data_IF_567965065720
#
_entry.id   IF_567965065720
#
_cell.length_a   1.000
_cell.length_b   1.000
_cell.length_c   1.000
_cell.angle_alpha   90.00
_cell.angle_beta   90.00
_cell.angle_gamma   90.00
#
_symmetry.space_group_name_H-M   'P 1'
#
loop_
_entity.id
_entity.type
_entity.pdbx_description
1 polymer ?
#
# COMPACT_ATOMS: atom_id res chain seq x y z
N UNK A 1 -10.07 6.64 4.76
CA UNK A 1 -9.87 7.52 6.10
C UNK A 1 -8.86 8.45 6.11
N UNK A 2 -8.28 8.23 5.42
CA UNK A 2 -7.25 10.00 5.66
C UNK A 2 -7.91 11.04 5.76
N UNK A 3 -8.19 11.10 4.29
CA UNK A 3 -9.17 12.21 3.63
C UNK A 3 -10.59 12.55 4.59
N UNK A 4 -11.14 11.83 4.86
CA UNK A 4 -12.66 12.21 5.97
C UNK A 4 -11.84 12.70 7.09
N UNK A 5 -10.80 12.11 7.84
CA UNK A 5 -10.60 12.47 9.14
C UNK A 5 -9.70 13.87 9.05
N UNK A 6 -9.12 13.85 7.71
CA UNK A 6 -8.52 15.44 7.73
C UNK A 6 -9.98 16.58 7.79
N UNK A 7 -10.99 16.38 6.75
CA UNK A 7 -11.98 16.69 6.32
C UNK A 7 -12.92 17.21 7.86
N UNK A 8 -12.94 16.05 9.03
CA UNK A 8 -14.14 16.45 9.62
C UNK A 8 -13.37 17.18 10.99
N UNK A 9 -11.92 17.14 10.87
CA UNK A 9 -11.19 17.93 12.00
C UNK A 9 -11.36 19.45 11.59
N UNK A 10 -10.99 19.58 9.96
CA UNK A 10 -11.07 21.43 9.38
C UNK A 10 -12.45 21.63 9.45
N UNK A 11 -13.80 20.72 9.74
CA UNK A 11 -15.47 21.06 9.77
C UNK A 11 -15.17 21.05 12.15
N UNK A 12 -14.23 20.80 12.32
CA UNK A 12 -14.81 21.26 14.09
C UNK A 12 -14.71 22.65 14.01
N UNK A 13 -15.15 23.23 15.39
CA UNK A 13 -14.77 24.19 16.20
C UNK A 13 -13.65 24.54 17.02
N UNK A 14 -12.45 23.49 16.97
CA UNK A 14 -11.40 23.08 17.79
C UNK A 14 -10.34 23.87 16.63
N UNK A 15 -9.14 24.07 17.18
CA UNK A 15 -8.30 24.49 15.95
C UNK A 15 -7.60 23.47 15.64
N UNK A 16 -7.03 23.27 14.51
CA UNK A 16 -7.05 22.19 13.55
C UNK A 16 -4.98 22.11 13.96
N UNK A 17 -4.65 20.94 13.68
CA UNK A 17 -3.12 20.64 14.55
C UNK A 17 -2.87 18.91 13.94
N UNK A 18 -2.10 18.69 13.92
CA UNK A 18 -1.43 17.22 13.46
C UNK A 18 -2.35 16.51 14.41
N UNK A 19 -1.25 17.04 15.99
CA UNK A 19 -2.05 15.50 16.74
C UNK A 19 -3.66 15.69 16.82
N UNK A 20 -4.56 16.65 16.78
CA UNK A 20 -5.93 16.37 16.38
C UNK A 20 -6.50 15.52 15.09
N UNK A 21 -5.72 15.42 13.57
CA UNK A 21 -5.57 14.76 12.55
C UNK A 21 -5.57 13.56 13.11
N UNK A 22 -4.35 13.32 13.77
CA UNK A 22 -4.00 11.64 14.09
C UNK A 22 -5.42 11.33 15.24
N UNK A 23 -6.10 11.90 15.74
CA UNK A 23 -7.33 11.76 16.77
C UNK A 23 -7.80 11.53 15.86
N UNK A 24 -8.23 12.10 14.94
CA UNK A 24 -9.64 11.69 14.13
C UNK A 24 -9.24 10.57 12.70
N UNK A 25 -8.02 10.29 12.92
CA UNK A 25 -7.56 9.63 12.25
C UNK A 25 -7.33 7.44 12.41
N UNK A 26 -7.13 7.92 14.07
CA UNK A 26 -7.49 6.65 14.46
C UNK A 26 -8.94 6.47 14.86
N UNK A 27 -9.69 7.22 14.65
CA UNK A 27 -11.39 7.08 15.12
C UNK A 27 -11.77 6.50 13.91
N UNK A 28 -11.59 7.12 12.88
CA UNK A 28 -11.99 6.77 11.68
C UNK A 28 -11.31 5.38 10.69
N UNK A 29 -9.95 4.94 11.67
CA UNK A 29 -9.55 3.48 11.32
C UNK A 29 -10.25 2.65 11.86
N UNK A 30 -10.75 3.14 13.43
CA UNK A 30 -11.63 1.79 14.19
C UNK A 30 -13.10 1.86 13.31
N UNK A 31 -13.70 2.75 12.52
CA UNK A 31 -15.03 3.03 12.15
C UNK A 31 -14.89 1.82 10.80
N UNK A 32 -13.79 2.40 10.08
CA UNK A 32 -13.31 1.36 8.61
C UNK A 32 -13.17 0.21 8.94
N UNK A 33 -12.59 -0.45 10.00
CA UNK A 33 -12.44 -1.61 10.62
C UNK A 33 -13.54 -2.52 10.93
N UNK A 34 -14.50 -1.64 11.73
CA UNK A 34 -15.82 -2.41 12.10
C UNK A 34 -16.39 -2.62 11.22
N UNK A 35 -16.73 -1.48 10.11
CA UNK A 35 -17.51 -1.95 8.56
C UNK A 35 -16.94 -3.10 8.36
N UNK A 36 -15.94 -2.94 7.71
CA UNK A 36 -15.29 -3.91 7.09
C UNK A 36 -15.42 -6.10 8.01
N UNK A 37 -15.66 -5.93 9.16
CA UNK A 37 -15.79 -6.60 9.84
C UNK A 37 -17.93 -7.37 9.69
N UNK A 38 -18.55 -6.11 9.52
CA UNK A 38 -19.82 -5.63 9.58
C UNK A 38 -19.81 -6.82 7.69
N UNK A 39 -19.14 -6.10 7.05
CA UNK A 39 -19.31 -7.04 5.42
C UNK A 39 -18.85 -8.19 5.27
N UNK A 40 -17.50 -8.10 5.68
CA UNK A 40 -17.12 -10.03 6.42
C UNK A 40 -18.04 -10.76 6.24
N UNK A 41 -19.01 -10.65 7.78
CA UNK A 41 -20.44 -11.25 8.23
C UNK A 41 -21.36 -11.66 7.14
N UNK A 42 -21.77 -10.47 6.36
CA UNK A 42 -22.33 -10.39 5.39
C UNK A 42 -21.98 -11.18 4.19
N UNK A 43 -21.16 -10.85 3.96
CA UNK A 43 -20.68 -12.01 2.78
C UNK A 43 -20.30 -13.07 2.99
N UNK A 44 -20.12 -13.72 4.15
CA UNK A 44 -19.72 -15.16 4.59
C UNK A 44 -21.63 -15.89 4.29
N UNK A 45 -22.07 -14.95 5.10
CA UNK A 45 -23.50 -15.62 5.15
C UNK A 45 -24.58 -15.63 3.84
N UNK A 46 -23.43 -15.02 2.64
CA UNK A 46 -24.31 -15.19 1.26
C UNK A 46 -23.56 -15.35 0.30
N UNK A 47 -22.55 -16.22 0.31
CA UNK A 47 -21.06 -16.27 -0.64
C UNK A 47 -21.93 -17.49 -0.89
N UNK A 48 -21.82 -18.66 -0.13
CA UNK A 48 -22.70 -19.92 -0.56
C UNK A 48 -24.11 -19.99 -1.19
N UNK A 49 -24.35 -18.99 -1.72
CA UNK A 49 -26.09 -19.19 -2.63
C UNK A 49 -25.88 -18.40 -3.78
N UNK A 50 -24.46 -17.58 -3.77
CA UNK A 50 -23.93 -16.56 -5.30
C UNK A 50 -22.62 -17.65 -5.81
N UNK A 51 -22.02 -17.88 -5.31
CA UNK A 51 -20.75 -18.60 -5.68
C UNK A 51 -20.23 -19.33 -4.93
N UNK A 52 -20.89 -20.75 -4.86
CA UNK A 52 -20.60 -22.46 -4.52
C UNK A 52 -18.67 -22.10 -5.20
N UNK A 53 -17.96 -22.95 -3.83
CA UNK A 53 -16.47 -22.85 -4.43
C UNK A 53 -15.93 -24.21 -4.68
N UNK A 54 -16.98 -25.20 -5.64
CA UNK A 54 -16.93 -26.59 -5.40
C UNK A 54 -15.41 -26.82 -5.89
N UNK A 55 -14.71 -26.57 -6.97
CA UNK A 55 -13.43 -27.35 -6.84
C UNK A 55 -12.04 -26.75 -5.60
N UNK A 56 -12.58 -25.89 -5.20
CA UNK A 56 -11.78 -25.65 -3.33
C UNK A 56 -12.20 -26.77 -2.40
N UNK A 57 -13.73 -26.99 -2.76
CA UNK A 57 -14.02 -28.17 -1.56
C UNK A 57 -13.38 -29.61 -1.68
N UNK A 58 -13.03 -29.77 -3.21
CA UNK A 58 -12.02 -31.35 -3.48
C UNK A 58 -10.54 -30.70 -2.66
N UNK A 59 -9.78 -29.28 -2.26
CA UNK A 59 -8.39 -29.49 -2.39
C UNK A 59 -8.51 -29.04 -0.64
N UNK A 60 -9.21 -28.82 0.04
CA UNK A 60 -10.11 -28.08 1.15
C UNK A 60 -10.09 -29.53 2.16
N UNK A 61 -9.41 -29.77 3.99
CA UNK A 61 -9.91 -30.90 4.59
C UNK A 61 -11.74 -30.19 4.98
N UNK A 62 -12.15 -31.09 5.33
CA UNK A 62 -13.84 -31.41 6.08
C UNK A 62 -15.12 -30.76 4.95
N UNK A 63 -14.76 -29.66 3.61
CA UNK A 63 -15.57 -29.92 2.98
C UNK A 63 -16.96 -31.23 2.36
N UNK A 64 -15.98 -32.25 1.96
CA UNK A 64 -16.11 -33.92 1.71
C UNK A 64 -16.97 -33.98 2.57
N UNK A 65 -16.36 -33.85 4.14
CA UNK A 65 -16.33 -35.13 4.57
C UNK A 65 -17.75 -34.46 5.92
N UNK A 66 -18.02 -33.75 5.71
CA UNK A 66 -18.98 -32.91 6.41
C UNK A 66 -20.48 -32.56 5.53
N UNK A 67 -20.42 -32.70 3.93
CA UNK A 67 -20.94 -31.94 2.88
C UNK A 67 -21.30 -30.75 2.60
N UNK A 68 -20.13 -29.97 3.37
CA UNK A 68 -20.72 -28.38 3.43
C UNK A 68 -19.45 -27.67 2.35
N UNK A 69 -19.88 -27.00 1.72
CA UNK A 69 -19.04 -26.35 0.98
C UNK A 69 -18.34 -24.90 1.75
N UNK A 70 -16.51 -24.87 0.88
CA UNK A 70 -15.69 -24.68 1.57
C UNK A 70 -15.98 -22.86 1.91
N UNK A 71 -17.26 -22.07 0.88
CA UNK A 71 -17.64 -20.33 0.87
C UNK A 71 -18.89 -20.78 2.47
N UNK A 72 -19.04 -21.98 2.89
CA UNK A 72 -20.06 -21.62 3.79
C UNK A 72 -19.56 -21.59 5.47
N UNK A 73 -19.18 -20.08 5.68
CA UNK A 73 -18.50 -20.21 6.74
C UNK A 73 -19.47 -20.41 8.17
N UNK A 74 -20.77 -20.26 8.27
CA UNK A 74 -21.70 -20.48 9.25
C UNK A 74 -22.05 -21.71 9.61
N UNK A 75 -21.86 -22.92 8.43
CA UNK A 75 -22.32 -23.96 8.45
C UNK A 75 -20.54 -25.01 8.22
N UNK A 76 -19.17 -24.23 8.48
CA UNK A 76 -17.85 -24.94 9.06
C UNK A 76 -17.80 -25.62 7.86
N UNK A 77 -17.70 -25.41 6.72
CA UNK A 77 -17.00 -26.14 5.94
C UNK A 77 -15.62 -26.27 6.28
N UNK A 78 -14.97 -25.72 6.21
CA UNK A 78 -13.71 -25.83 6.68
C UNK A 78 -13.61 -25.41 8.18
N UNK A 79 -12.39 -25.40 9.37
CA UNK A 79 -12.43 -25.68 10.11
C UNK A 79 -11.57 -24.35 10.59
N UNK A 80 -10.86 -23.80 10.02
CA UNK A 80 -10.41 -22.04 10.47
C UNK A 80 -10.97 -21.44 9.01
N UNK A 81 -11.30 -20.25 9.41
CA UNK A 81 -11.73 -18.78 8.63
C UNK A 81 -10.55 -17.83 8.86
N UNK A 82 -9.62 -17.78 8.52
CA UNK A 82 -8.60 -16.36 8.43
C UNK A 82 -9.26 -15.07 7.42
N UNK A 83 -10.48 -14.13 8.00
CA UNK A 83 -10.33 -13.09 6.83
C UNK A 83 -9.33 -12.19 6.74
N UNK A 84 -8.60 -11.57 5.73
CA UNK A 84 -7.27 -10.97 5.49
C UNK A 84 -7.87 -9.48 5.10
N UNK A 85 -8.00 -8.52 6.07
CA UNK A 85 -8.22 -7.05 5.71
C UNK A 85 -6.97 -6.28 5.80
N UNK A 86 -6.99 -5.89 4.73
CA UNK A 86 -5.50 -5.21 4.00
C UNK A 86 -5.77 -3.51 3.91
N UNK A 87 -4.61 -3.63 4.67
CA UNK A 87 -4.37 -1.36 4.78
C UNK A 87 -3.49 -1.27 3.03
N UNK A 88 -4.11 0.06 2.63
CA UNK A 88 -3.34 0.40 1.35
C UNK A 88 -3.01 1.90 1.71
N UNK A 89 -2.21 1.93 0.90
CA UNK A 89 -1.72 3.69 0.83
C UNK A 89 -0.61 3.80 1.57
N UNK A 90 0.04 3.15 2.17
CA UNK A 90 0.70 3.46 3.67
C UNK A 90 1.40 4.68 3.23
N UNK A 91 2.36 4.36 2.63
CA UNK A 91 3.48 5.45 1.79
C UNK A 91 2.72 7.04 1.84
N UNK A 92 1.20 6.89 0.69
CA UNK A 92 0.92 8.25 0.34
C UNK A 92 0.19 8.62 1.86
N UNK A 93 -0.18 8.17 2.22
CA UNK A 93 -0.74 8.66 4.27
C UNK A 93 0.73 9.17 4.91
N UNK A 94 1.56 8.50 5.13
CA UNK A 94 2.98 8.98 5.83
C UNK A 94 3.44 9.76 5.57
N UNK A 95 3.55 10.02 4.28
CA UNK A 95 4.12 11.38 3.18
C UNK A 95 3.36 12.57 3.50
N UNK A 96 2.00 12.27 3.82
CA UNK A 96 0.99 13.35 3.44
C UNK A 96 0.89 14.14 4.71
N UNK A 97 1.24 12.86 6.24
CA UNK A 97 1.18 13.51 7.38
C UNK A 97 2.86 14.24 7.64
N UNK A 98 3.67 13.99 6.98
CA UNK A 98 4.85 14.26 7.08
C UNK A 98 4.98 15.44 6.64
N UNK A 99 4.37 16.04 5.55
CA UNK A 99 4.64 17.12 4.95
C UNK A 99 3.56 17.98 5.69
N UNK A 100 2.68 17.60 6.42
CA UNK A 100 1.81 18.77 6.95
C UNK A 100 2.40 19.36 8.40
N UNK A 101 3.21 17.79 8.93
CA UNK A 101 4.16 18.22 10.08
C UNK A 101 5.03 19.33 9.98
N UNK A 102 5.80 19.04 8.54
CA UNK A 102 6.72 19.86 7.85
C UNK A 102 6.37 21.40 7.87
N UNK A 103 5.49 21.75 6.70
CA UNK A 103 4.89 22.61 5.91
C UNK A 103 3.96 23.46 6.18
N UNK A 104 2.64 23.27 7.01
CA UNK A 104 1.52 23.38 7.60
C UNK A 104 2.22 24.03 8.88
N UNK A 105 2.33 22.69 10.02
CA UNK A 105 2.33 23.09 11.31
C UNK A 105 4.07 23.49 11.94
N UNK A 106 4.73 23.25 11.30
CA UNK A 106 6.52 23.17 11.86
C UNK A 106 6.56 24.91 11.23
N UNK A 107 6.68 24.68 9.63
CA UNK A 107 7.03 25.78 8.93
C UNK A 107 6.04 27.31 8.63
N UNK A 108 5.16 26.61 9.08
CA UNK A 108 3.83 28.16 8.50
C UNK A 108 3.77 28.40 7.54
N UNK A 109 4.37 27.23 6.37
CA UNK A 109 4.19 27.98 5.05
C UNK A 109 3.00 27.96 4.54
N UNK A 110 2.34 26.97 4.83
CA UNK A 110 0.79 27.20 4.22
C UNK A 110 0.15 27.01 5.37
N UNK A 111 -1.00 27.67 5.53
CA UNK A 111 -2.57 27.55 6.64
C UNK A 111 -3.09 26.03 6.24
N UNK A 112 -3.92 25.78 7.01
CA UNK A 112 -5.07 24.32 7.16
C UNK A 112 -5.85 24.78 6.09
N UNK A 113 -6.33 25.71 6.08
CA UNK A 113 -7.56 26.75 5.22
C UNK A 113 -6.83 26.53 3.40
N UNK A 114 -5.48 27.18 3.27
CA UNK A 114 -4.86 26.70 2.25
C UNK A 114 -4.55 25.62 1.67
N UNK A 115 -4.48 24.33 2.51
CA UNK A 115 -3.94 23.24 2.16
C UNK A 115 -4.99 22.58 1.68
N UNK A 116 -6.32 22.98 2.38
CA UNK A 116 -7.84 22.24 2.24
C UNK A 116 -8.27 22.46 0.46
N UNK A 117 -7.63 23.78 0.64
CA UNK A 117 -8.67 25.02 -0.73
C UNK A 117 -7.65 24.79 -1.71
N UNK A 118 -6.02 23.96 -2.06
CA UNK A 118 -5.14 23.53 -2.62
C UNK A 118 -5.74 22.26 -2.87
N UNK A 119 -6.19 21.48 -1.93
CA UNK A 119 -6.60 20.12 -2.49
C UNK A 119 -7.69 19.83 -3.30
N UNK A 120 -8.83 20.38 -2.58
CA UNK A 120 -9.82 20.70 -3.60
C UNK A 120 -9.89 20.63 -4.78
N UNK A 121 -8.81 22.05 -4.91
CA UNK A 121 -8.42 22.36 -6.76
C UNK A 121 -7.58 21.91 -7.58
N UNK A 122 -7.04 20.58 -6.52
CA UNK A 122 -6.28 19.19 -7.41
C UNK A 122 -5.04 20.35 -7.72
N UNK A 123 -4.36 21.21 -6.62
CA UNK A 123 -3.63 21.97 -7.01
C UNK A 123 -3.42 22.68 -8.34
N UNK A 124 -4.53 23.38 -8.66
CA UNK A 124 -4.38 23.65 -9.79
C UNK A 124 -4.03 25.53 -9.93
N UNK A 125 -3.32 25.54 -11.02
CA UNK A 125 -2.74 27.03 -11.00
C UNK A 125 -1.37 26.96 -10.91
N UNK A 126 -0.48 28.42 -10.95
CA UNK A 126 0.94 28.14 -10.63
C UNK A 126 1.15 28.36 -9.33
N UNK A 127 0.48 28.85 -8.03
CA UNK A 127 0.16 28.96 -6.89
C UNK A 127 0.05 27.38 -5.97
N UNK A 128 -1.09 26.72 -6.77
CA UNK A 128 -0.99 25.40 -7.03
C UNK A 128 0.14 24.57 -6.84
N UNK A 129 0.38 24.53 -7.71
CA UNK A 129 1.49 23.57 -8.30
C UNK A 129 2.88 23.72 -7.32
N UNK A 130 2.94 25.00 -7.01
CA UNK A 130 4.40 25.40 -6.22
C UNK A 130 4.45 24.91 -4.99
N UNK A 131 3.14 24.87 -4.48
CA UNK A 131 3.07 24.63 -3.09
C UNK A 131 2.68 22.92 -2.99
N UNK A 132 1.72 21.97 -4.33
CA UNK A 132 2.36 20.65 -4.65
C UNK A 132 3.83 20.37 -4.53
N UNK A 133 4.53 20.61 -5.00
CA UNK A 133 6.17 20.69 -5.16
C UNK A 133 6.78 21.14 -4.14
N UNK A 134 6.27 22.09 -3.28
CA UNK A 134 6.96 21.83 -1.74
C UNK A 134 6.69 21.05 -0.95
N UNK A 135 5.40 20.25 -1.29
CA UNK A 135 4.82 19.24 -0.50
C UNK A 135 5.30 18.07 -0.84
N UNK A 136 5.81 17.63 -1.78
CA UNK A 136 6.70 16.63 -2.26
C UNK A 136 8.50 16.83 -2.31
N UNK A 137 8.68 17.85 -1.53
CA UNK A 137 10.09 17.85 -1.31
C UNK A 137 9.98 17.36 0.16
N UNK A 138 9.54 16.88 0.95
CA UNK A 138 9.25 16.58 2.28
C UNK A 138 10.32 14.78 2.24
N UNK A 139 10.79 14.78 3.31
CA UNK A 139 12.14 13.36 3.57
C UNK A 139 10.63 12.63 3.19
N UNK A 140 10.36 11.70 2.39
CA UNK A 140 9.55 10.52 1.86
C UNK A 140 9.43 9.03 2.82
N UNK A 141 8.87 8.46 3.34
CA UNK A 141 8.75 6.93 3.74
C UNK A 141 10.11 6.49 2.72
N UNK A 142 10.82 5.23 3.58
CA UNK A 142 11.67 4.31 3.02
C UNK A 142 13.09 5.50 2.41
N UNK A 143 12.73 6.60 3.36
CA UNK A 143 14.37 7.38 3.03
C UNK A 143 15.21 6.98 4.27
N UNK A 144 14.63 6.61 5.36
CA UNK A 144 15.41 5.93 6.43
C UNK A 144 15.85 6.94 7.54
N UNK A 145 14.68 6.55 8.98
CA UNK A 145 14.79 7.38 9.59
C UNK A 145 14.19 8.95 9.61
N UNK A 146 13.36 9.22 8.61
CA UNK A 146 12.59 10.23 8.39
C UNK A 146 11.02 10.46 9.28
N UNK A 147 10.73 11.80 9.03
CA UNK A 147 9.31 11.96 9.45
C UNK A 147 8.11 11.32 9.12
N UNK A 148 8.66 10.78 7.53
CA UNK A 148 6.96 9.71 7.31
C UNK A 148 7.89 8.24 7.84
N UNK A 149 8.80 7.92 7.35
CA UNK A 149 9.07 6.75 8.30
C UNK A 149 8.66 6.51 9.50
N UNK A 150 8.96 7.52 10.72
CA UNK A 150 8.15 6.98 12.00
C UNK A 150 6.58 7.49 11.61
N UNK A 151 5.72 8.17 10.96
CA UNK A 151 4.75 8.00 10.67
C UNK A 151 3.98 6.72 9.68
N UNK A 152 4.60 6.29 9.03
CA UNK A 152 4.30 4.63 8.42
C UNK A 152 4.21 3.59 9.54
N UNK A 153 5.41 3.96 11.08
CA UNK A 153 4.89 2.84 11.32
C UNK A 153 3.69 2.71 12.79
N UNK A 154 3.89 4.58 12.78
CA UNK A 154 2.61 4.90 13.53
C UNK A 154 1.35 4.28 13.40
N UNK A 155 1.07 4.68 11.58
CA UNK A 155 -0.04 4.10 10.93
C UNK A 155 -0.25 2.31 10.55
N UNK A 156 1.01 1.99 11.13
CA UNK A 156 0.68 0.12 10.78
C UNK A 156 0.15 -0.21 12.02
N UNK A 157 1.07 0.39 13.20
CA UNK A 157 0.24 -0.14 14.30
C UNK A 157 -1.44 -0.35 14.82
N UNK A 158 -1.34 1.02 14.67
CA UNK A 158 -2.64 1.97 14.83
C UNK A 158 -3.71 0.59 14.06
N UNK A 159 -3.65 0.48 12.41
CA UNK A 159 -4.31 0.01 11.88
C UNK A 159 -4.32 -1.86 12.35
N UNK A 160 -2.72 -2.36 12.34
CA UNK A 160 -2.79 -3.69 12.74
C UNK A 160 -3.63 -3.76 14.44
N UNK A 161 -3.52 -2.64 15.26
CA UNK A 161 -4.16 -2.94 16.82
C UNK A 161 -5.61 -3.10 16.46
N UNK A 162 -6.46 -2.26 15.09
CA UNK A 162 -7.24 -2.49 15.22
C UNK A 162 -7.94 -3.70 14.41
N UNK A 163 -7.48 -4.15 13.45
CA UNK A 163 -8.01 -5.04 12.66
C UNK A 163 -7.51 -6.61 14.01
N UNK A 164 -6.64 -6.83 14.92
CA UNK A 164 -6.40 -7.79 15.99
C UNK A 164 -7.43 -7.80 16.98
N UNK A 165 -7.73 -6.30 17.35
CA UNK A 165 -8.75 -6.15 18.35
C UNK A 165 -9.72 -6.47 18.12
N UNK A 166 -10.31 -6.08 17.12
CA UNK A 166 -11.93 -6.62 16.00
C UNK A 166 -11.79 -8.21 16.05
N UNK A 167 -13.01 -8.58 16.01
CA UNK A 167 -13.70 -9.34 15.43
C UNK A 167 -15.05 -9.23 14.74
N UNK A 168 -15.37 -10.05 13.74
CA UNK A 168 -16.89 -10.16 13.08
C UNK A 168 -17.78 -10.50 14.15
N UNK A 169 -19.10 -10.04 14.21
CA UNK A 169 -20.29 -11.07 15.42
C UNK A 169 -20.18 -12.23 15.39
N UNK A 170 -20.01 -12.67 13.82
CA UNK A 170 -20.04 -14.47 13.81
C UNK A 170 -19.08 -14.99 14.38
N UNK A 171 -17.77 -14.33 14.75
CA UNK A 171 -17.08 -14.85 15.39
C UNK A 171 -15.53 -15.18 13.90
N UNK A 172 -16.02 -14.82 12.80
CA UNK A 172 -14.31 -15.11 11.98
C UNK A 172 -13.40 -13.68 12.53
N UNK A 173 -12.42 -14.89 12.28
CA UNK A 173 -10.95 -13.84 12.63
C UNK A 173 -10.80 -13.55 11.41
N UNK A 174 -9.89 -11.90 12.40
CA UNK A 174 -9.06 -10.95 11.34
C UNK A 174 -7.54 -10.90 11.53
N UNK A 175 -7.27 -10.86 10.31
CA UNK A 175 -5.79 -11.22 10.05
C UNK A 175 -5.06 -9.83 9.06
N UNK A 176 -4.78 -8.57 9.57
CA UNK A 176 -4.37 -7.37 9.21
C UNK A 176 -2.92 -7.78 7.92
N UNK A 177 -2.83 -7.04 6.84
CA UNK A 177 -2.16 -7.04 5.95
C UNK A 177 -1.93 -5.91 5.46
N UNK A 178 -0.68 -5.59 5.01
CA UNK A 178 -0.71 -4.15 4.42
C UNK A 178 -0.19 -4.55 2.76
N UNK A 179 -1.09 -4.63 2.08
CA UNK A 179 -1.30 -5.24 0.90
C UNK A 179 -2.63 -4.41 -0.20
N UNK A 180 -1.79 -3.84 -1.40
CA UNK A 180 -3.18 -3.39 -2.23
C UNK A 180 -3.61 -4.18 -3.39
N UNK A 181 -3.30 -4.99 -3.88
CA UNK A 181 -3.06 -5.81 -4.42
C UNK A 181 -2.32 -5.36 -5.98
N UNK A 182 -3.79 -5.55 -6.91
CA UNK A 182 -3.55 -4.76 -8.49
C UNK A 182 -4.52 -3.62 -8.54
N UNK A 183 -4.99 -3.48 -7.17
CA UNK A 183 -6.29 -2.29 -6.83
C UNK A 183 -5.63 -0.86 -6.56
N UNK A 184 -4.21 -0.45 -6.80
CA UNK A 184 -3.44 1.08 -6.70
C UNK A 184 -4.20 2.09 -7.42
N UNK A 185 -4.41 1.64 -8.80
CA UNK A 185 -5.10 2.43 -9.62
C UNK A 185 -6.29 2.73 -9.44
N UNK A 186 -7.28 1.57 -9.53
CA UNK A 186 -8.83 1.97 -9.22
C UNK A 186 -8.90 2.32 -7.82
N UNK A 187 -8.34 2.17 -6.51
CA UNK A 187 -8.67 2.99 -5.42
C UNK A 187 -8.21 4.57 -5.74
N UNK A 188 -6.86 4.86 -6.26
CA UNK A 188 -6.73 6.00 -6.40
C UNK A 188 -7.45 6.93 -7.51
N UNK A 189 -8.38 6.34 -8.30
CA UNK A 189 -9.36 6.72 -9.09
C UNK A 189 -10.25 7.58 -8.24
N UNK A 190 -10.72 7.32 -7.47
CA UNK A 190 -12.14 7.26 -6.50
C UNK A 190 -11.61 8.27 -5.59
N UNK A 191 -9.63 8.75 -5.25
CA UNK A 191 -9.50 9.55 -4.44
C UNK A 191 -9.07 11.30 -4.42
N UNK A 192 -9.59 12.48 -4.13
CA UNK A 192 -8.76 13.10 -4.17
C UNK A 192 -7.33 13.66 -3.87
N UNK A 193 -7.42 14.90 -4.36
CA UNK A 193 -5.30 14.88 -4.55
C UNK A 193 -5.26 14.41 -2.46
N UNK A 194 -4.11 14.58 -2.54
CA UNK A 194 -3.47 14.50 -1.12
C UNK A 194 -2.49 15.26 -0.51
N UNK A 195 -2.00 15.46 -0.02
CA UNK A 195 -0.71 16.35 1.12
C UNK A 195 0.41 16.02 0.04
N UNK A 196 0.94 14.88 0.53
CA UNK A 196 2.06 14.30 -0.37
C UNK A 196 2.61 14.84 -1.57
N UNK A 197 1.92 15.69 -2.52
CA UNK A 197 1.45 15.87 -3.77
C UNK A 197 1.34 15.20 -4.56
N UNK A 198 0.42 14.05 -4.81
CA UNK A 198 -0.36 12.97 -5.31
C UNK A 198 -1.51 14.17 -6.17
N UNK A 199 -1.62 14.05 -7.12
CA UNK A 199 -3.01 14.36 -7.97
C UNK A 199 -4.67 13.74 -7.72
N UNK A 200 -5.30 14.32 -7.59
CA UNK A 200 -6.49 13.74 -7.64
C UNK A 200 -6.53 12.39 -9.05
N UNK A 201 -6.69 11.08 -8.51
CA UNK A 201 -6.78 10.18 -9.62
C UNK A 201 -6.23 9.05 -9.70
N UNK A 202 -5.39 9.83 -9.42
CA UNK A 202 -3.35 9.04 -9.80
C UNK A 202 -3.68 7.80 -8.99
N UNK A 203 -2.54 7.32 -9.16
CA UNK A 203 -2.25 5.59 -8.56
C UNK A 203 -2.07 5.99 -6.65
N UNK A 204 -2.47 5.21 -5.89
CA UNK A 204 -1.75 5.21 -4.57
C UNK A 204 -1.03 4.55 -4.68
N UNK A 205 -0.07 4.61 -3.32
CA UNK A 205 1.14 3.69 -3.12
C UNK A 205 0.84 1.99 -2.67
N UNK A 206 2.13 1.19 -3.20
CA UNK A 206 1.44 -0.02 -3.26
C UNK A 206 2.25 -0.82 -2.14
N UNK A 207 0.95 -0.84 -1.28
CA UNK A 207 0.94 -2.14 -0.07
C UNK A 207 2.28 -1.38 0.72
N UNK A 208 2.93 -2.04 1.27
CA UNK A 208 4.04 -1.84 2.32
C UNK A 208 5.03 -0.72 2.07
N UNK A 209 5.12 -0.85 0.41
CA UNK A 209 6.08 -0.07 -0.49
C UNK A 209 6.41 1.60 -0.08
N UNK A 210 7.45 1.97 0.16
CA UNK A 210 7.66 3.35 -0.38
C UNK A 210 7.13 3.84 -1.86
N UNK A 211 6.72 5.17 -2.08
CA UNK A 211 6.69 5.32 -3.33
C UNK A 211 7.63 5.84 -4.47
N UNK A 212 7.83 5.55 -5.62
CA UNK A 212 8.77 5.93 -6.83
C UNK A 212 9.38 7.26 -6.46
N UNK A 213 10.90 7.32 -6.01
CA UNK A 213 11.51 8.61 -6.06
C UNK A 213 11.70 8.88 -4.46
N UNK A 214 11.13 7.46 -3.81
CA UNK A 214 11.49 8.00 -2.20
C UNK A 214 12.88 8.57 -1.80
N UNK A 215 14.39 7.69 -2.53
CA UNK A 215 15.50 8.35 -2.72
C UNK A 215 16.03 8.71 -3.84
N UNK A 216 16.95 9.64 -3.96
CA UNK A 216 17.63 9.63 -4.88
C UNK A 216 18.85 8.92 -5.92
N UNK A 217 19.00 8.02 -4.48
CA UNK A 217 20.01 6.93 -4.92
C UNK A 217 19.12 5.38 -4.94
N UNK A 218 18.03 5.31 -4.39
CA UNK A 218 16.68 3.97 -4.75
C UNK A 218 18.02 3.13 -3.99
N UNK A 219 17.97 3.71 -2.98
CA UNK A 219 18.80 2.54 -1.81
C UNK A 219 17.79 1.29 -1.19
N UNK A 220 18.15 0.45 -2.08
CA UNK A 220 17.27 -0.87 -1.20
C UNK A 220 17.24 -1.46 -0.07
N UNK A 221 18.22 -1.28 0.56
CA UNK A 221 18.72 -1.37 1.97
C UNK A 221 17.80 -0.43 3.04
N UNK A 222 17.89 0.46 2.53
CA UNK A 222 16.74 1.82 3.66
C UNK A 222 15.18 1.76 3.27
N UNK A 223 15.04 0.67 2.00
CA UNK A 223 13.81 0.16 1.51
C UNK A 223 13.03 -0.92 2.10
N UNK A 224 14.00 -2.21 2.35
CA UNK A 224 14.45 -3.36 3.20
C UNK A 224 13.71 -2.74 4.64
N UNK A 225 14.51 -1.97 5.45
CA UNK A 225 14.37 -1.64 6.42
C UNK A 225 13.13 -1.08 6.82
N UNK A 226 12.90 -0.02 6.33
CA UNK A 226 11.48 0.56 6.53
C UNK A 226 10.36 -0.04 6.32
N UNK A 227 10.27 -1.11 5.06
CA UNK A 227 9.03 -2.61 5.07
C UNK A 227 9.33 -3.09 6.23
N UNK A 228 10.16 -3.86 6.64
CA UNK A 228 10.79 -4.56 7.85
C UNK A 228 9.97 -3.79 9.38
N UNK A 229 10.10 -2.67 9.15
CA UNK A 229 9.43 -1.47 10.45
C UNK A 229 8.07 -1.72 10.54
N UNK A 230 6.88 -2.15 9.37
CA UNK A 230 6.24 -1.80 9.32
C UNK A 230 4.64 -2.76 9.50
N UNK A 231 5.36 -3.76 9.39
CA UNK A 231 5.21 -5.68 9.57
C UNK A 231 4.28 -5.86 10.12
N UNK A 232 2.77 -6.34 9.47
CA UNK A 232 1.59 -6.76 11.00
C UNK A 232 2.01 -7.39 11.88
N UNK A 233 3.34 -8.31 12.38
CA UNK A 233 3.25 -9.16 13.16
C UNK A 233 2.60 -10.66 12.36
N UNK A 234 2.06 -11.44 12.95
CA UNK A 234 1.37 -12.69 12.89
C UNK A 234 -0.07 -11.94 12.12
N UNK A 235 0.07 -12.12 10.85
CA UNK A 235 -1.00 -11.52 9.81
C UNK A 235 -0.97 -12.39 8.06
N UNK A 236 -1.72 -11.19 7.53
CA UNK A 236 -1.58 -11.09 6.15
C UNK A 236 -0.13 -10.76 5.67
N UNK A 237 0.04 -10.93 4.50
CA UNK A 237 1.35 -9.92 3.85
C UNK A 237 1.73 -8.62 4.19
N UNK A 238 2.63 -8.01 4.18
CA UNK A 238 3.14 -7.00 3.81
C UNK A 238 4.18 -7.01 2.98
N UNK A 239 4.32 -6.79 1.48
CA UNK A 239 5.31 -7.34 0.71
C UNK A 239 6.75 -6.22 0.28
N UNK A 240 7.46 -6.71 0.29
CA UNK A 240 8.87 -5.67 -0.18
C UNK A 240 8.98 -5.75 -1.86
N UNK A 241 8.69 -4.82 -2.65
CA UNK A 241 8.22 -5.05 -4.09
C UNK A 241 10.25 -4.60 -4.94
N UNK A 242 10.81 -5.67 -4.99
CA UNK A 242 11.74 -4.89 -6.07
C UNK A 242 12.13 -5.41 -6.95
N UNK A 243 12.95 -4.29 -8.18
CA UNK A 243 13.13 -4.20 -9.11
C UNK A 243 15.00 -4.54 -8.94
N UNK A 244 15.38 -5.52 -9.87
CA UNK A 244 16.65 -5.81 -9.73
C UNK A 244 17.00 -5.90 -11.75
N UNK A 245 17.83 -4.54 -11.98
CA UNK A 245 18.18 -4.54 -13.36
C UNK A 245 19.39 -5.62 -13.16
N UNK A 246 20.01 -6.52 -13.85
CA UNK A 246 21.42 -7.65 -14.18
C UNK A 246 22.36 -6.96 -14.83
N UNK A 247 22.06 -5.73 -15.35
CA UNK A 247 23.39 -4.88 -15.84
C UNK A 247 23.78 -4.22 -14.77
N UNK A 248 23.12 -3.64 -14.06
CA UNK A 248 23.27 -3.13 -12.77
C UNK A 248 24.62 -4.01 -11.69
N UNK A 249 24.30 -5.22 -11.56
CA UNK A 249 25.05 -5.88 -10.46
C UNK A 249 25.35 -6.92 -11.38
N UNK A 250 26.73 -7.14 -11.63
CA UNK A 250 27.38 -8.57 -12.34
C UNK A 250 28.67 -9.19 -11.27
N UNK A 251 28.63 -10.39 -11.34
CA UNK A 251 29.66 -11.26 -10.83
C UNK A 251 29.23 -11.72 -9.21
N UNK A 252 30.38 -12.23 -8.55
CA UNK A 252 29.91 -12.82 -6.95
C UNK A 252 29.81 -11.78 -5.90
N UNK A 253 30.18 -10.85 -6.52
CA UNK A 253 29.87 -9.62 -5.64
C UNK A 253 28.86 -9.12 -5.47
N UNK A 254 27.62 -9.12 -6.38
CA UNK A 254 26.15 -8.39 -6.81
C UNK A 254 25.71 -9.78 -5.85
N UNK A 255 25.64 -10.76 -6.40
CA UNK A 255 25.17 -12.11 -5.76
C UNK A 255 24.91 -12.04 -4.45
N UNK A 256 26.33 -11.48 -3.66
CA UNK A 256 26.55 -11.40 -2.03
C UNK A 256 26.19 -9.97 -1.96
N UNK A 257 25.46 -9.03 -1.98
CA UNK A 257 24.74 -7.74 -1.78
C UNK A 257 23.46 -8.68 -2.15
N UNK A 258 22.58 -9.16 -3.14
CA UNK A 258 21.52 -9.32 -3.05
C UNK A 258 21.28 -10.43 -2.18
N UNK A 259 21.80 -11.48 -1.43
CA UNK A 259 21.44 -12.47 -0.69
C UNK A 259 21.51 -11.82 0.84
N UNK A 260 22.59 -11.08 1.18
CA UNK A 260 22.78 -10.20 2.31
C UNK A 260 21.48 -9.61 2.12
N UNK A 261 20.86 -8.22 1.65
CA UNK A 261 19.46 -7.52 1.31
C UNK A 261 18.66 -8.39 1.54
N UNK A 262 17.79 -9.69 1.04
CA UNK A 262 17.35 -10.74 1.27
C UNK A 262 17.32 -11.37 3.12
N UNK A 263 18.16 -11.69 3.32
CA UNK A 263 18.45 -12.31 4.22
C UNK A 263 18.07 -10.99 5.81
N UNK A 264 18.89 -10.00 5.42
CA UNK A 264 19.02 -8.78 6.47
C UNK A 264 17.20 -8.72 6.17
N UNK A 265 16.25 -8.47 5.28
CA UNK A 265 14.93 -8.21 5.22
C UNK A 265 14.35 -9.08 6.31
N UNK A 266 14.81 -10.59 6.28
CA UNK A 266 13.98 -11.44 6.81
C UNK A 266 14.81 -11.90 8.61
N UNK A 267 15.55 -11.43 7.98
CA UNK A 267 15.90 -11.11 9.83
C UNK A 267 15.08 -10.11 10.71
N UNK A 268 15.45 -8.73 9.91
CA UNK A 268 14.35 -7.35 10.67
C UNK A 268 13.10 -7.81 10.74
N UNK A 269 12.25 -8.62 10.45
CA UNK A 269 10.70 -8.77 10.54
C UNK A 269 10.01 -9.02 9.13
N UNK A 270 10.88 -8.78 7.74
CA UNK A 270 10.00 -9.03 6.86
C UNK A 270 9.15 -10.01 6.77
N UNK A 271 8.38 -10.25 5.96
CA UNK A 271 7.27 -11.81 5.60
C UNK A 271 7.55 -11.89 4.59
N UNK A 272 7.67 -11.43 3.41
CA UNK A 272 7.32 -11.27 2.13
C UNK A 272 8.56 -10.43 1.18
N UNK A 273 8.81 -10.84 0.03
CA UNK A 273 9.93 -10.66 -1.05
C UNK A 273 9.20 -10.68 -2.55
N UNK A 274 8.30 -9.59 -3.59
CA UNK A 274 8.31 -9.90 -4.68
C UNK A 274 9.57 -9.63 -5.51
N UNK A 275 10.45 -10.15 -6.20
CA UNK A 275 11.77 -9.65 -6.54
C UNK A 275 11.55 -9.74 -8.21
N UNK A 276 11.25 -8.93 -9.47
CA UNK A 276 11.52 -8.57 -10.35
C UNK A 276 13.07 -8.91 -10.83
N UNK A 277 13.34 -9.18 -12.01
CA UNK A 277 15.03 -9.40 -12.65
C UNK A 277 14.64 -8.28 -14.18
N UNK A 278 14.98 -7.68 -14.30
CA UNK A 278 14.28 -7.17 -15.48
C UNK A 278 15.24 -5.94 -16.24
N UNK A 279 15.70 -6.38 -17.55
CA UNK A 279 16.40 -5.52 -17.52
C UNK A 279 15.62 -3.97 -18.56
N UNK A 280 16.22 -3.18 -17.68
CA UNK A 280 15.59 -1.27 -17.80
C UNK A 280 15.37 -1.08 -19.00
N UNK A 281 16.59 -1.35 -19.91
CA UNK A 281 16.68 -0.73 -21.46
C UNK A 281 15.13 -1.47 -22.06
N UNK A 282 14.73 -3.14 -22.23
CA UNK A 282 14.27 -3.88 -22.60
C UNK A 282 12.96 -3.37 -22.28
N UNK A 283 12.31 -3.00 -21.21
CA UNK A 283 11.09 -2.55 -20.44
C UNK A 283 11.19 -1.35 -20.92
N UNK A 284 11.86 -0.59 -20.80
CA UNK A 284 11.56 0.86 -21.59
C UNK A 284 10.73 0.91 -22.76
N UNK A 285 11.89 0.28 -23.58
CA UNK A 285 11.66 -0.27 -25.12
C UNK A 285 10.51 -0.78 -25.60
N UNK A 286 9.82 -1.71 -24.83
CA UNK A 286 8.32 -2.49 -24.43
C UNK A 286 7.18 -1.36 -23.97
N UNK A 287 7.92 -0.14 -23.33
CA UNK A 287 6.71 0.34 -22.83
C UNK A 287 6.33 1.50 -24.28
N UNK A 288 7.64 1.51 -24.77
CA UNK A 288 7.00 2.24 -26.33
C UNK A 288 6.56 1.80 -26.92
N UNK A 289 6.99 0.23 -27.25
CA UNK A 289 6.38 -0.56 -28.04
C UNK A 289 6.11 -1.90 -27.53
N UNK A 290 4.77 -2.17 -26.83
CA UNK A 290 4.71 -3.42 -26.19
C UNK A 290 5.09 -5.10 -27.34
N UNK A 291 5.00 -4.89 -28.48
CA UNK A 291 5.19 -5.86 -29.72
C UNK A 291 6.30 -6.69 -30.04
N UNK A 292 7.43 -5.78 -29.84
CA UNK A 292 8.88 -5.81 -29.23
C UNK A 292 9.40 -7.09 -28.37
N UNK A 293 8.56 -7.31 -27.17
CA UNK A 293 8.99 -7.78 -26.77
C UNK A 293 7.78 -8.91 -25.69
N UNK A 294 7.10 -9.15 -27.13
CA UNK A 294 5.89 -10.15 -26.34
C UNK A 294 5.79 -10.97 -25.34
N UNK A 295 7.28 -11.63 -25.00
CA UNK A 295 7.48 -12.76 -23.94
C UNK A 295 7.91 -12.06 -22.49
N UNK A 296 7.84 -10.85 -22.56
CA UNK A 296 8.54 -10.10 -21.35
C UNK A 296 7.49 -10.21 -20.27
N UNK A 297 8.33 -10.55 -19.19
CA UNK A 297 7.46 -11.55 -18.12
C UNK A 297 7.38 -10.13 -17.04
N UNK A 298 6.72 -10.06 -16.23
CA UNK A 298 6.83 -8.60 -15.26
C UNK A 298 6.14 -9.29 -13.96
N UNK A 299 7.04 -9.27 -12.57
CA UNK A 299 5.91 -8.82 -11.39
C UNK A 299 5.26 -8.22 -11.18
N UNK A 300 3.98 -8.00 -11.26
CA UNK A 300 3.29 -6.67 -11.29
C UNK A 300 2.83 -6.15 -9.79
N UNK A 301 1.70 -7.08 -8.89
CA UNK A 301 1.52 -6.74 -7.39
C UNK A 301 0.70 -7.65 -7.00
N UNK A 302 1.86 -9.26 -7.01
CA UNK A 302 1.50 -10.48 -6.35
C UNK A 302 1.09 -11.44 -7.21
N UNK A 303 1.19 -10.82 -8.10
CA UNK A 303 1.31 -11.80 -9.80
C UNK A 303 1.91 -11.41 -10.82
N UNK A 304 2.45 -12.44 -11.84
CA UNK A 304 3.01 -12.18 -12.99
C UNK A 304 2.34 -12.00 -14.39
N UNK A 305 3.02 -11.16 -15.21
CA UNK A 305 1.73 -10.79 -16.14
C UNK A 305 2.69 -10.96 -17.55
N UNK A 306 2.57 -11.46 -18.49
CA UNK A 306 3.41 -10.67 -19.84
C UNK A 306 3.27 -8.95 -20.21
N UNK A 307 3.80 -8.31 -19.80
CA UNK A 307 4.28 -6.85 -19.70
C UNK A 307 3.18 -5.82 -20.61
N UNK A 308 3.14 -6.55 -22.16
CA UNK A 308 2.48 -6.44 -23.46
C UNK A 308 0.68 -6.73 -23.08
N UNK A 309 0.53 -7.44 -22.42
CA UNK A 309 -0.84 -7.58 -21.78
C UNK A 309 -1.49 -6.70 -20.78
N UNK A 310 -0.27 -6.14 -20.06
CA UNK A 310 -0.99 -4.83 -19.26
C UNK A 310 -1.61 -3.97 -20.02
N UNK A 311 -2.49 -2.76 -19.21
CA UNK A 311 -2.63 -1.77 -19.70
C UNK A 311 -1.98 -0.63 -19.30
N UNK A 312 -2.05 0.06 -20.39
CA UNK A 312 -0.95 1.55 -20.62
C UNK A 312 -0.58 2.02 -19.44
N UNK A 313 -1.83 2.07 -18.39
CA UNK A 313 -1.49 2.59 -16.54
C UNK A 313 -0.94 1.63 -15.78
N UNK A 314 -0.89 0.00 -16.25
CA UNK A 314 -0.34 -0.82 -15.37
C UNK A 314 1.49 -0.80 -15.82
N UNK A 315 1.61 -0.97 -17.47
CA UNK A 315 2.86 -0.85 -17.74
C UNK A 315 3.63 0.64 -17.22
N UNK A 316 3.13 1.88 -17.02
CA UNK A 316 3.42 3.16 -16.23
C UNK A 316 4.21 2.55 -15.34
N UNK A 317 2.94 2.26 -14.57
CA UNK A 317 3.54 1.38 -13.01
C UNK A 317 4.73 1.17 -12.61
N UNK A 318 4.85 -0.46 -13.27
CA UNK A 318 6.16 -1.26 -13.65
C UNK A 318 7.33 -0.05 -14.25
N UNK A 319 7.41 1.16 -14.96
CA UNK A 319 7.96 2.08 -15.65
C UNK A 319 8.50 2.79 -14.10
N UNK A 320 7.60 2.86 -13.99
CA UNK A 320 7.79 3.99 -12.57
C UNK A 320 9.33 3.86 -11.27
N UNK A 321 8.64 2.88 -11.43
CA UNK A 321 9.86 1.57 -10.10
C UNK A 321 10.92 1.97 -10.61
N UNK A 322 11.27 1.21 -11.76
CA UNK A 322 12.74 1.31 -12.96
C UNK A 322 13.10 2.83 -12.62
N UNK A 323 12.34 3.80 -13.05
CA UNK A 323 13.03 4.89 -13.83
C UNK A 323 13.64 5.54 -12.14
N UNK A 324 13.27 5.14 -11.06
CA UNK A 324 13.18 6.36 -9.70
C UNK A 324 14.52 5.59 -9.16
N UNK A 325 15.73 4.83 -9.42
CA UNK A 325 16.78 4.69 -9.55
C UNK A 325 17.80 5.16 -10.05
N UNK A 326 17.56 6.43 -10.64
CA UNK A 326 18.46 7.02 -11.93
C UNK A 326 18.44 8.40 -11.00
#
# INVERSE_FOLDING_TARGET
>A
VFDVALRDMMASDDEPSVARLWGYFDQHMEIAVKGTADSIDFHMLHMKNVFPELMLDLLCVGPIEKGVDASDGYAGGVEFYNMCVDGCALATVADSFAAIEEHVESAGRLSWSELLQHLDADWAGAEGERMRLLMRRTTRYGAGGSRADNWAVLISEVFTRAVKAGSTAAGFNMIPGIFSWANTLPLGKALGATPNGRHAGDAISHGANPDPGFRKDGAPTAMAVAIASVQPGYGNSAPMQMELDPAAATGDQARIQVENLIRTHFDLGGTQINLNVLDRAKVLEAHEDPSKYPDLVVRVTGFSAYFASLSPEFRQLVVDRILCES
#
